data_IF_837546403819
#
_entry.id   IF_837546403819
#
_cell.length_a   1.000
_cell.length_b   1.000
_cell.length_c   1.000
_cell.angle_alpha   90.00
_cell.angle_beta   90.00
_cell.angle_gamma   90.00
#
_symmetry.space_group_name_H-M   'P 1'
#
loop_
_entity.id
_entity.type
_entity.pdbx_description
1 polymer ?
#
# COMPACT_ATOMS: atom_id res chain seq x y z
N UNK A 1 -27.70 -11.09 29.22
CA UNK A 1 -26.05 -11.18 28.76
C UNK A 1 -25.84 -12.46 28.37
N UNK A 2 -26.07 -13.58 28.47
CA UNK A 2 -25.60 -14.79 28.60
C UNK A 2 -25.96 -15.43 26.65
N UNK A 3 -27.10 -15.13 26.02
CA UNK A 3 -27.56 -15.25 24.72
C UNK A 3 -26.36 -14.86 23.69
N UNK A 4 -26.04 -13.82 23.61
CA UNK A 4 -24.75 -13.33 22.83
C UNK A 4 -23.69 -13.91 22.75
N UNK A 5 -23.20 -14.49 23.73
CA UNK A 5 -21.80 -15.68 24.20
C UNK A 5 -22.49 -16.74 23.58
N UNK A 6 -23.56 -17.45 23.91
CA UNK A 6 -24.00 -19.12 23.09
C UNK A 6 -24.14 -18.62 21.73
N UNK A 7 -24.28 -17.63 21.17
CA UNK A 7 -24.56 -17.25 19.68
C UNK A 7 -23.68 -17.11 19.18
N UNK A 8 -22.51 -16.66 19.34
CA UNK A 8 -21.07 -16.53 19.40
C UNK A 8 -20.40 -18.02 18.82
N UNK A 9 -20.34 -18.03 20.36
CA UNK A 9 -20.14 -20.31 20.69
C UNK A 9 -20.48 -21.12 19.53
N UNK A 10 -21.61 -20.86 18.91
CA UNK A 10 -22.65 -21.83 17.94
C UNK A 10 -22.09 -21.45 17.01
N UNK A 11 -21.87 -19.51 16.41
CA UNK A 11 -21.16 -19.38 14.98
C UNK A 11 -19.85 -19.76 14.86
N UNK A 12 -18.71 -19.93 16.23
CA UNK A 12 -17.53 -20.35 15.39
C UNK A 12 -17.45 -21.93 15.23
N UNK A 13 -18.48 -22.42 15.96
CA UNK A 13 -18.23 -24.06 15.68
C UNK A 13 -19.03 -24.60 14.44
N UNK A 14 -20.21 -23.37 13.52
CA UNK A 14 -20.38 -23.62 12.61
C UNK A 14 -19.27 -23.51 11.65
N UNK A 15 -18.67 -22.13 11.76
CA UNK A 15 -17.53 -22.06 10.86
C UNK A 15 -16.16 -23.12 11.28
N UNK A 16 -15.91 -24.10 11.71
CA UNK A 16 -14.95 -24.72 12.09
C UNK A 16 -15.20 -26.12 11.41
N UNK A 17 -16.42 -26.79 11.92
CA UNK A 17 -17.35 -27.56 10.92
C UNK A 17 -16.96 -27.73 9.21
N UNK A 18 -17.25 -26.39 8.72
CA UNK A 18 -17.48 -26.08 7.63
C UNK A 18 -16.05 -26.04 6.79
N UNK A 19 -14.71 -25.40 7.51
CA UNK A 19 -13.70 -25.47 7.50
C UNK A 19 -12.98 -27.29 7.41
N UNK A 20 -14.10 -27.90 8.43
CA UNK A 20 -13.47 -29.33 8.31
C UNK A 20 -14.19 -30.30 7.13
N UNK A 21 -14.78 -29.63 6.29
CA UNK A 21 -15.49 -29.79 4.90
C UNK A 21 -16.85 -31.10 5.20
N UNK A 22 -17.47 -30.31 6.32
CA UNK A 22 -19.33 -31.01 6.57
C UNK A 22 -19.65 -30.08 5.96
N UNK A 23 -20.81 -30.74 5.06
CA UNK A 23 -21.71 -30.08 4.55
C UNK A 23 -22.85 -29.86 5.22
N UNK A 24 -23.66 -28.37 4.57
CA UNK A 24 -24.10 -27.13 5.10
C UNK A 24 -25.39 -28.12 6.01
N UNK A 25 -25.95 -28.85 5.14
CA UNK A 25 -27.41 -29.80 5.52
C UNK A 25 -27.45 -30.19 7.01
N UNK A 26 -26.02 -31.19 7.19
CA UNK A 26 -25.39 -31.80 8.09
C UNK A 26 -24.84 -30.80 8.97
N UNK A 27 -24.47 -29.53 9.32
CA UNK A 27 -24.59 -28.27 10.30
C UNK A 27 -25.46 -27.99 10.89
N UNK A 28 -26.70 -27.95 9.73
CA UNK A 28 -27.78 -27.52 10.11
C UNK A 28 -28.65 -27.94 11.22
N UNK A 29 -28.36 -29.39 10.66
CA UNK A 29 -29.15 -30.58 12.05
C UNK A 29 -28.54 -30.45 12.53
N UNK A 30 -26.63 -29.95 12.59
CA UNK A 30 -26.69 -30.89 14.05
C UNK A 30 -26.39 -29.62 15.46
N UNK A 31 -27.23 -28.39 14.91
CA UNK A 31 -27.55 -27.19 15.32
C UNK A 31 -28.63 -26.44 15.35
N UNK A 32 -29.57 -27.74 14.82
CA UNK A 32 -31.26 -27.14 14.68
C UNK A 32 -31.41 -26.26 13.90
N UNK A 33 -30.82 -25.71 12.91
CA UNK A 33 -30.95 -24.12 12.15
C UNK A 33 -30.87 -25.08 10.51
N UNK A 34 -31.42 -23.92 9.80
CA UNK A 34 -31.58 -24.20 8.67
C UNK A 34 -30.17 -24.37 7.38
N UNK A 35 -30.15 -24.95 6.81
CA UNK A 35 -28.98 -25.05 5.57
C UNK A 35 -28.32 -23.19 5.24
N UNK A 36 -29.56 -22.74 5.10
CA UNK A 36 -29.44 -21.13 4.53
C UNK A 36 -28.87 -20.30 5.60
N UNK A 37 -29.09 -20.65 7.25
CA UNK A 37 -28.79 -19.97 8.49
C UNK A 37 -27.47 -20.56 8.60
N UNK A 38 -27.15 -21.44 7.84
CA UNK A 38 -25.67 -22.03 8.24
C UNK A 38 -24.63 -21.43 6.98
N UNK A 39 -25.31 -21.36 5.86
CA UNK A 39 -24.16 -20.37 4.61
C UNK A 39 -24.26 -18.97 5.06
N UNK A 40 -25.25 -18.31 5.60
CA UNK A 40 -24.81 -16.53 6.23
C UNK A 40 -24.23 -16.30 7.36
N UNK A 41 -24.08 -17.57 8.73
CA UNK A 41 -23.44 -17.82 9.50
C UNK A 41 -21.69 -17.91 9.21
N UNK A 42 -21.45 -18.79 7.88
CA UNK A 42 -20.31 -19.09 7.44
C UNK A 42 -19.92 -17.40 6.52
N UNK A 43 -20.21 -17.44 5.43
CA UNK A 43 -20.19 -15.81 5.16
C UNK A 43 -19.84 -14.84 5.91
N UNK A 44 -20.44 -14.69 6.87
CA UNK A 44 -20.44 -13.42 7.68
C UNK A 44 -19.29 -13.63 8.81
N UNK A 45 -18.87 -15.18 9.97
CA UNK A 45 -17.94 -15.47 10.42
C UNK A 45 -16.52 -15.16 9.22
N UNK A 46 -16.43 -15.72 7.83
CA UNK A 46 -15.66 -15.65 7.27
C UNK A 46 -15.11 -14.20 6.67
N UNK A 47 -16.56 -13.19 6.21
CA UNK A 47 -15.99 -11.90 6.41
C UNK A 47 -15.48 -10.89 7.77
N UNK A 48 -15.91 -11.41 8.87
CA UNK A 48 -15.25 -10.94 9.92
C UNK A 48 -14.06 -11.15 10.12
N UNK A 49 -13.22 -12.40 9.79
CA UNK A 49 -12.09 -12.92 9.62
C UNK A 49 -11.10 -12.36 8.99
N UNK A 50 -11.56 -11.63 7.56
CA UNK A 50 -11.44 -11.22 6.45
C UNK A 50 -11.18 -9.78 6.85
N UNK A 51 -12.40 -8.96 7.41
CA UNK A 51 -11.97 -7.63 8.54
C UNK A 51 -10.63 -7.69 9.56
N UNK A 52 -10.47 -8.66 10.40
CA UNK A 52 -9.53 -8.53 11.37
C UNK A 52 -7.96 -8.78 10.87
N UNK A 53 -7.95 -9.54 9.63
CA UNK A 53 -7.04 -9.82 9.04
C UNK A 53 -6.31 -8.45 8.23
N UNK A 54 -7.51 -7.55 7.60
CA UNK A 54 -6.98 -6.40 6.78
C UNK A 54 -6.74 -5.52 8.08
N UNK A 55 -7.53 -5.30 9.19
CA UNK A 55 -7.16 -5.01 10.21
C UNK A 55 -5.92 -4.58 11.20
N UNK A 56 -5.44 -6.23 10.92
CA UNK A 56 -4.28 -6.36 11.50
C UNK A 56 -2.94 -6.35 10.90
N UNK A 57 -3.35 -6.50 9.47
CA UNK A 57 -2.34 -6.10 8.13
C UNK A 57 -2.19 -4.28 8.49
N UNK A 58 -2.95 -3.30 8.37
CA UNK A 58 -2.58 -1.95 8.61
C UNK A 58 -2.27 -1.53 10.12
N UNK A 59 -2.37 -2.43 11.30
CA UNK A 59 -1.96 -2.38 12.38
C UNK A 59 0.10 -2.58 12.17
N UNK A 60 0.27 -3.65 11.60
CA UNK A 60 1.32 -3.99 11.11
C UNK A 60 1.99 -3.01 10.17
N UNK A 61 0.93 -2.21 9.08
CA UNK A 61 1.97 -1.44 8.08
C UNK A 61 2.27 -0.28 9.12
N UNK A 62 1.41 0.58 10.00
CA UNK A 62 1.32 1.73 10.88
C UNK A 62 2.73 1.28 11.23
N UNK A 63 3.09 0.25 12.69
CA UNK A 63 3.98 0.03 13.39
C UNK A 63 5.08 -0.26 12.41
N UNK A 64 5.15 -0.52 10.48
CA UNK A 64 6.69 -0.81 10.18
C UNK A 64 7.17 0.81 10.04
N UNK A 65 6.00 1.71 9.56
CA UNK A 65 6.52 3.04 9.01
C UNK A 65 7.08 3.32 10.43
N UNK A 66 6.28 3.35 11.25
CA UNK A 66 7.08 4.02 12.31
C UNK A 66 8.35 3.87 13.08
N UNK A 67 8.29 2.74 12.76
CA UNK A 67 10.03 2.09 12.97
C UNK A 67 10.74 2.45 11.84
N UNK A 68 10.65 2.49 10.77
CA UNK A 68 11.15 2.82 9.79
C UNK A 68 11.72 4.51 9.87
N UNK A 69 10.84 4.98 10.13
CA UNK A 69 11.03 6.70 10.32
C UNK A 69 12.44 6.96 11.63
N UNK A 70 11.96 6.23 12.61
CA UNK A 70 12.36 6.18 13.44
C UNK A 70 14.37 5.80 13.66
N UNK A 71 14.26 4.54 12.68
CA UNK A 71 15.69 4.38 11.98
C UNK A 71 16.16 5.63 11.04
N UNK A 72 15.58 5.91 10.42
CA UNK A 72 16.14 7.14 9.27
C UNK A 72 16.36 8.35 9.87
N UNK A 73 15.25 8.89 10.93
CA UNK A 73 15.72 10.16 12.12
C UNK A 73 17.33 9.86 12.35
N UNK A 74 17.53 8.57 13.50
CA UNK A 74 18.83 8.55 14.11
C UNK A 74 19.85 8.40 12.81
N UNK A 75 19.74 8.38 11.50
CA UNK A 75 20.69 7.66 10.85
C UNK A 75 20.99 9.76 9.86
N UNK A 76 19.62 10.22 9.93
CA UNK A 76 19.53 10.92 8.94
C UNK A 76 21.03 12.28 9.10
N UNK A 77 21.02 12.56 10.53
CA UNK A 77 21.74 13.52 10.55
C UNK A 77 23.16 13.44 10.26
N UNK A 78 23.60 12.12 10.41
CA UNK A 78 25.31 11.48 10.51
C UNK A 78 24.97 11.51 8.81
N UNK A 79 24.21 11.26 7.72
CA UNK A 79 24.29 11.10 6.06
C UNK A 79 24.68 12.85 6.08
N UNK A 80 24.04 13.55 6.46
CA UNK A 80 24.46 14.92 6.68
C UNK A 80 25.30 15.61 6.64
N UNK A 81 25.86 14.82 7.56
CA UNK A 81 27.06 15.26 7.97
C UNK A 81 28.59 14.84 7.22
N UNK A 82 28.19 14.32 6.13
CA UNK A 82 28.83 13.28 5.40
C UNK A 82 29.56 11.62 5.60
N UNK A 83 28.96 11.17 6.44
CA UNK A 83 29.40 10.04 7.05
C UNK A 83 28.70 9.04 5.81
N UNK A 84 29.14 8.45 4.75
CA UNK A 84 28.98 7.44 3.47
C UNK A 84 28.13 6.33 4.15
N UNK A 85 28.07 5.75 5.31
CA UNK A 85 27.58 4.67 5.88
C UNK A 85 26.08 4.71 5.77
N UNK A 86 25.69 5.99 6.94
CA UNK A 86 24.62 6.62 7.06
C UNK A 86 23.70 6.97 5.92
N UNK A 87 24.76 7.95 5.06
CA UNK A 87 23.93 7.93 3.85
C UNK A 87 23.33 6.84 2.78
N UNK A 88 24.20 5.84 2.53
CA UNK A 88 23.66 4.08 1.81
C UNK A 88 22.44 3.58 2.78
N UNK A 89 22.42 3.80 4.12
CA UNK A 89 21.46 3.26 4.75
C UNK A 89 20.42 3.86 4.49
N UNK A 90 20.51 5.24 4.53
CA UNK A 90 19.18 5.91 4.55
C UNK A 90 18.94 6.03 3.10
N UNK A 91 19.66 5.90 2.04
CA UNK A 91 18.97 5.27 0.96
C UNK A 91 18.68 3.93 0.69
N UNK A 92 19.17 3.27 0.81
CA UNK A 92 18.22 1.94 1.30
C UNK A 92 17.00 1.70 1.74
N UNK A 93 16.81 2.46 3.06
CA UNK A 93 15.12 2.59 3.65
C UNK A 93 14.04 3.79 3.01
N UNK A 94 14.87 4.30 2.19
CA UNK A 94 13.88 5.24 1.55
C UNK A 94 13.53 4.37 0.28
N UNK A 95 14.22 3.69 -0.28
CA UNK A 95 14.20 2.62 -1.60
C UNK A 95 12.60 1.87 -0.58
N UNK A 96 13.08 0.94 0.04
CA UNK A 96 12.33 0.29 0.75
C UNK A 96 10.75 0.92 0.77
N UNK A 97 10.81 2.43 1.35
CA UNK A 97 9.66 3.38 1.93
C UNK A 97 9.05 3.04 0.29
N UNK A 98 9.53 3.57 -0.41
CA UNK A 98 8.66 3.91 -2.18
C UNK A 98 8.39 2.46 -2.92
N UNK A 99 9.36 1.48 -2.67
CA UNK A 99 8.49 0.05 -2.58
C UNK A 99 6.88 0.13 -2.01
N UNK A 100 7.30 -0.25 -0.50
CA UNK A 100 5.96 0.45 0.24
C UNK A 100 4.73 1.13 -0.31
N UNK A 101 5.36 2.01 -0.85
CA UNK A 101 3.52 3.24 -1.07
C UNK A 101 3.58 3.09 -2.77
N UNK A 102 3.96 2.22 -3.49
CA UNK A 102 4.28 2.10 -4.72
C UNK A 102 4.52 3.40 -5.61
N UNK A 103 5.75 3.91 -5.27
CA UNK A 103 6.45 5.31 -5.62
C UNK A 103 7.70 4.49 -6.76
N UNK A 104 7.59 3.29 -6.57
CA UNK A 104 8.55 2.40 -7.75
C UNK A 104 8.15 2.49 -8.87
N UNK A 105 6.76 2.87 -9.21
CA UNK A 105 6.77 2.30 -10.75
C UNK A 105 7.57 3.72 -11.35
N UNK A 106 8.77 2.93 -12.24
CA UNK A 106 8.92 3.65 -13.23
C UNK A 106 8.10 3.81 -14.39
N UNK A 107 7.78 5.18 -14.02
CA UNK A 107 7.27 5.94 -15.26
C UNK A 107 7.80 5.75 -16.48
N UNK A 108 6.65 4.81 -17.38
CA UNK A 108 7.43 4.35 -18.74
C UNK A 108 7.25 5.36 -19.48
N UNK A 109 8.43 5.86 -19.85
CA UNK A 109 8.58 7.17 -20.60
C UNK A 109 9.64 8.10 -20.14
N UNK A 110 10.22 7.69 -18.52
CA UNK A 110 11.83 8.73 -18.46
C UNK A 110 12.91 8.14 -18.04
N UNK A 111 13.21 6.73 -19.03
CA UNK A 111 14.46 6.55 -19.53
C UNK A 111 14.87 6.80 -21.17
N UNK A 112 13.44 7.33 -22.04
CA UNK A 112 13.88 7.69 -23.06
C UNK A 112 14.58 9.11 -23.39
N UNK A 113 15.83 9.51 -23.56
CA UNK A 113 16.17 10.71 -23.26
C UNK A 113 15.10 11.41 -24.76
N UNK A 114 14.53 12.32 -24.07
CA UNK A 114 14.05 13.32 -25.09
C UNK A 114 14.36 13.55 -26.47
N UNK A 115 13.64 12.89 -27.52
CA UNK A 115 13.94 12.92 -29.08
C UNK A 115 14.45 14.15 -29.36
N UNK A 116 15.59 14.69 -28.97
CA UNK A 116 15.91 16.19 -29.64
C UNK A 116 15.66 15.53 -31.45
N UNK A 117 15.32 16.90 -31.82
CA UNK A 117 14.78 16.99 -32.84
C UNK A 117 15.70 16.78 -33.76
N UNK A 118 16.13 16.31 -34.99
CA UNK A 118 17.21 15.67 -35.45
C UNK A 118 18.08 16.78 -36.48
N UNK A 119 18.61 17.59 -36.06
CA UNK A 119 19.31 18.88 -36.45
C UNK A 119 18.85 18.82 -38.42
N UNK A 120 18.45 18.48 -38.71
CA UNK A 120 18.28 18.04 -40.38
C UNK A 120 16.74 17.68 -40.83
N UNK A 121 15.98 17.58 -39.75
CA UNK A 121 14.10 17.71 -39.71
C UNK A 121 13.69 18.71 -40.39
N UNK A 122 14.13 19.46 -41.01
CA UNK A 122 13.03 20.28 -41.58
C UNK A 122 11.88 20.45 -41.74
N UNK A 123 11.57 20.65 -40.78
CA UNK A 123 9.34 19.83 -40.70
C UNK A 123 9.07 21.15 -40.15
N UNK A 124 8.60 21.93 -41.07
CA UNK A 124 7.68 23.03 -41.29
C UNK A 124 6.36 23.42 -40.26
N UNK A 125 6.27 24.53 -39.75
CA UNK A 125 4.81 25.02 -39.04
C UNK A 125 4.25 24.22 -38.12
N UNK A 126 4.51 24.83 -36.94
CA UNK A 126 2.56 25.45 -35.98
C UNK A 126 3.62 25.28 -34.72
N UNK A 127 3.44 26.87 -33.76
CA UNK A 127 3.17 26.91 -32.71
C UNK A 127 4.10 26.56 -31.57
N UNK A 128 5.56 26.76 -31.46
CA UNK A 128 6.02 27.25 -30.09
C UNK A 128 5.78 27.88 -29.33
N UNK A 129 5.10 27.49 -28.33
CA UNK A 129 4.59 28.28 -27.07
C UNK A 129 6.20 28.72 -26.54
N UNK A 130 5.90 30.02 -26.27
CA UNK A 130 7.63 30.74 -26.27
C UNK A 130 8.24 30.38 -24.47
N UNK A 131 9.49 29.62 -24.74
CA UNK A 131 9.95 29.39 -23.41
C UNK A 131 10.77 30.77 -22.95
N UNK A 132 9.76 31.47 -22.81
CA UNK A 132 9.77 32.94 -21.93
C UNK A 132 10.04 32.29 -20.26
N UNK A 133 9.12 31.88 -19.59
CA UNK A 133 8.96 31.37 -18.06
C UNK A 133 9.87 31.06 -17.51
N UNK A 134 10.97 30.20 -17.63
CA UNK A 134 12.20 29.45 -17.09
C UNK A 134 13.53 30.55 -17.18
N UNK A 135 13.23 31.35 -18.29
CA UNK A 135 14.78 32.42 -17.97
C UNK A 135 13.90 33.68 -17.03
N UNK A 136 12.58 33.67 -16.68
CA UNK A 136 11.77 34.97 -15.96
C UNK A 136 11.99 34.69 -14.68
N UNK A 137 12.09 33.25 -14.62
CA UNK A 137 11.91 32.48 -13.06
C UNK A 137 13.35 32.77 -12.56
N UNK A 138 14.23 32.71 -13.17
CA UNK A 138 15.74 32.54 -12.87
C UNK A 138 16.15 33.71 -12.79
N UNK A 139 15.58 35.09 -13.42
CA UNK A 139 16.14 36.49 -13.13
C UNK A 139 15.56 37.19 -11.74
N UNK A 140 14.60 36.93 -11.89
CA UNK A 140 13.60 36.94 -10.23
C UNK A 140 14.82 36.42 -8.83
N UNK A 141 15.27 35.63 -9.12
CA UNK A 141 15.78 34.78 -8.01
C UNK A 141 17.79 34.84 -8.05
N UNK A 142 17.72 35.98 -8.87
CA UNK A 142 19.51 36.14 -8.64
C UNK A 142 19.44 37.19 -7.82
N UNK A 143 18.81 38.28 -8.23
CA UNK A 143 18.74 39.53 -7.54
C UNK A 143 17.62 39.62 -6.30
N UNK A 144 17.86 38.79 -5.78
CA UNK A 144 17.15 38.37 -3.82
C UNK A 144 18.34 38.18 -3.25
#
# INVERSE_FOLDING_TARGET
MTDRITRAKRDAQVLQLFIAGVPYRQIGERHNITHTAVEKIVQREMAKAAKRRDYLADQALAMHVERSEALFRAHFGNALNGDVKAAEFCRRLLAQQTRLYGLDAATPGMNEPPNLPDPDDEGDDGDEAPVSDLDDWRRKRTNA
#
